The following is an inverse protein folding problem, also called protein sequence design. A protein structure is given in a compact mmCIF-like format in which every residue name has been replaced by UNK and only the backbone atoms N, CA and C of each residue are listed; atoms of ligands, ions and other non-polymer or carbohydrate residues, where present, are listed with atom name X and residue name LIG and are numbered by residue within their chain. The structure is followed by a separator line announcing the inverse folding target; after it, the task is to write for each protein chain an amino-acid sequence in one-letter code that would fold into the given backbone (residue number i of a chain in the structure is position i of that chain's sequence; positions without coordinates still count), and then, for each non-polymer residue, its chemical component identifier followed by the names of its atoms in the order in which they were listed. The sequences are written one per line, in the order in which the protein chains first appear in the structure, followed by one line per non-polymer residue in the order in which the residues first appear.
data_IF_345435519154
#
_entry.id   IF_345435519154
#
_cell.length_a   1.000
_cell.length_b   1.000
_cell.length_c   1.000
_cell.angle_alpha   90.00
_cell.angle_beta   90.00
_cell.angle_gamma   90.00
#
_symmetry.space_group_name_H-M   'P 1'
#
loop_
_entity.id
_entity.type
_entity.pdbx_description
1 polymer ?
#
# COMPACT_ATOMS: atom_id res chain seq x y z
N UNK A 1 -6.08 6.39 -4.09
CA UNK A 1 -7.24 5.56 -3.56
C UNK A 1 -6.50 4.32 -3.17
N UNK A 2 -6.11 4.01 -2.43
CA UNK A 2 -5.70 2.56 -2.26
C UNK A 2 -7.00 1.78 -2.18
N UNK A 3 -6.94 0.38 -3.08
CA UNK A 3 -7.58 -0.56 -3.25
C UNK A 3 -7.67 -1.90 -2.16
N UNK A 4 -6.53 -1.88 -1.81
CA UNK A 4 -5.86 -2.75 -0.60
C UNK A 4 -4.31 -2.64 -0.58
N UNK A 5 -4.25 -3.41 0.25
CA UNK A 5 -2.83 -3.25 0.89
C UNK A 5 -2.35 -4.52 1.15
N UNK A 6 -0.65 -4.71 0.72
CA UNK A 6 0.38 -5.22 1.19
C UNK A 6 0.66 -5.23 2.78
N UNK A 7 0.28 -6.44 3.46
CA UNK A 7 0.46 -6.27 4.93
C UNK A 7 1.97 -6.83 5.06
N UNK A 8 2.97 -6.12 5.27
CA UNK A 8 4.08 -6.17 5.65
C UNK A 8 4.01 -5.96 7.13
N UNK A 9 3.44 -5.55 8.01
CA UNK A 9 3.75 -4.68 9.39
C UNK A 9 3.44 -5.67 10.36
N UNK A 10 3.23 -5.79 12.01
CA UNK A 10 3.40 -6.26 12.80
C UNK A 10 1.59 -6.00 13.14
N UNK A 11 1.26 -5.22 13.52
CA UNK A 11 -0.05 -4.57 14.31
C UNK A 11 -1.32 -5.15 13.34
N UNK A 12 -1.31 -4.95 12.39
CA UNK A 12 -2.98 -6.08 11.72
C UNK A 12 -2.62 -7.67 11.66
N UNK A 13 -1.45 -8.00 11.75
CA UNK A 13 -1.63 -9.60 12.07
C UNK A 13 -1.93 -9.83 13.61
N UNK A 14 -1.99 -9.05 14.48
CA UNK A 14 -2.86 -9.05 16.25
C UNK A 14 -4.21 -9.44 15.73
N UNK A 15 -4.66 -9.13 14.91
CA UNK A 15 -6.03 -9.10 14.35
C UNK A 15 -6.54 -9.76 13.57
N UNK A 16 -5.69 -9.84 12.80
CA UNK A 16 -6.13 -11.20 11.66
C UNK A 16 -5.00 -12.13 11.48
N UNK A 17 -5.11 -13.02 10.25
CA UNK A 17 -4.07 -13.64 10.07
C UNK A 17 -3.41 -13.26 9.18
N UNK A 18 -2.11 -13.39 8.69
CA UNK A 18 -1.04 -13.17 7.77
C UNK A 18 -2.03 -13.19 6.28
N UNK A 19 -2.52 -14.26 6.31
CA UNK A 19 -3.23 -14.50 4.89
C UNK A 19 -4.43 -14.12 4.16
N UNK A 20 -4.90 -12.96 5.18
CA UNK A 20 -6.26 -12.79 5.76
C UNK A 20 -5.88 -11.19 4.41
N UNK A 21 -6.69 -10.59 3.60
CA UNK A 21 -6.48 -9.88 2.86
C UNK A 21 -6.43 -8.53 2.89
N UNK A 22 -5.91 -7.39 3.06
CA UNK A 22 -6.31 -6.14 3.17
C UNK A 22 -6.76 -5.38 1.92
N UNK A 23 -8.56 -5.63 1.86
CA UNK A 23 -8.83 -5.36 0.69
C UNK A 23 -9.58 -3.94 1.44
N UNK A 24 -9.82 -2.66 0.39
CA UNK A 24 -10.54 -1.72 0.63
C UNK A 24 -12.01 -1.96 0.76
N UNK A 25 -12.72 -1.04 1.52
CA UNK A 25 -14.36 -1.07 0.86
C UNK A 25 -14.79 -0.71 0.47
N UNK A 26 -15.88 -0.94 -0.68
CA UNK A 26 -15.99 -0.64 -1.96
C UNK A 26 -16.17 0.37 -2.24
N UNK A 27 -17.69 0.34 -1.47
CA UNK A 27 -18.53 1.79 -1.58
C UNK A 27 -17.31 3.03 -1.03
N UNK A 28 -16.67 3.02 -0.19
CA UNK A 28 -15.97 4.20 0.39
C UNK A 28 -15.10 4.10 -0.69
N UNK A 29 -14.33 3.03 -1.55
CA UNK A 29 -13.40 3.47 -2.45
C UNK A 29 -14.05 4.44 -3.79
N UNK A 30 -15.16 3.85 -3.84
CA UNK A 30 -15.98 4.25 -5.29
C UNK A 30 -16.65 5.87 -5.15
N UNK A 31 -16.52 5.86 -3.88
CA UNK A 31 -16.74 7.42 -3.46
C UNK A 31 -15.67 8.71 -3.86
N UNK A 32 -14.50 7.71 -2.94
CA UNK A 32 -13.45 8.80 -2.97
C UNK A 32 -12.87 8.94 -4.39
N UNK A 33 -13.00 8.12 -5.51
CA UNK A 33 -13.15 8.30 -6.13
C UNK A 33 -13.99 9.02 -7.50
N UNK A 34 -15.44 9.37 -6.87
CA UNK A 34 -16.07 9.59 -7.42
C UNK A 34 -15.68 11.38 -6.87
N UNK A 35 -15.57 11.49 -5.78
CA UNK A 35 -15.22 12.98 -5.61
C UNK A 35 -13.92 13.64 -5.89
N UNK A 36 -13.04 12.52 -6.19
CA UNK A 36 -11.56 13.17 -7.10
C UNK A 36 -12.04 13.81 -8.55
N UNK A 37 -13.00 12.57 -8.90
CA UNK A 37 -13.28 13.33 -10.42
C UNK A 37 -13.94 14.47 -10.63
N UNK A 38 -14.98 14.87 -9.33
CA UNK A 38 -16.28 15.99 -9.72
C UNK A 38 -15.57 17.17 -9.18
N UNK A 39 -13.90 16.66 -8.05
CA UNK A 39 -13.56 18.31 -7.82
C UNK A 39 -11.77 18.37 -8.72
N UNK A 40 -11.70 17.31 -9.71
CA UNK A 40 -11.29 17.72 -10.91
C UNK A 40 -10.11 17.52 -10.17
N UNK A 41 -9.52 16.94 -9.03
CA UNK A 41 -7.85 16.49 -8.83
C UNK A 41 -7.28 15.20 -9.38
N UNK A 42 -6.38 15.46 -9.55
CA UNK A 42 -5.74 13.73 -10.02
C UNK A 42 -5.97 12.66 -8.80
N UNK A 43 -5.95 11.93 -9.53
CA UNK A 43 -6.22 10.67 -8.55
C UNK A 43 -5.63 8.82 -9.23
N UNK A 44 -4.46 8.35 -8.26
CA UNK A 44 -4.57 6.72 -8.81
C UNK A 44 -5.13 6.51 -7.82
N UNK A 45 -5.33 5.08 -8.42
CA UNK A 45 -5.69 3.75 -7.71
C UNK A 45 -4.95 2.73 -7.83
N UNK A 46 -4.64 1.62 -6.65
CA UNK A 46 -3.64 0.95 -6.53
C UNK A 46 -3.46 0.26 -5.44
N UNK A 47 -2.73 -0.62 -5.10
CA UNK A 47 -2.77 -1.51 -4.14
C UNK A 47 -1.31 -1.15 -2.89
N UNK A 48 -0.97 -0.89 -2.65
CA UNK A 48 -0.24 -0.04 -1.26
C UNK A 48 0.48 -0.92 -0.51
N UNK A 49 1.76 -0.84 -0.29
CA UNK A 49 2.44 -1.52 0.80
C UNK A 49 2.11 -0.85 2.20
N UNK A 50 2.05 -1.62 3.37
CA UNK A 50 2.33 -1.39 4.55
C UNK A 50 3.25 -1.71 5.29
N UNK A 51 4.50 -0.86 6.09
CA UNK A 51 5.40 -0.98 6.69
C UNK A 51 5.61 -0.86 7.84
N UNK A 52 6.61 -1.33 8.52
CA UNK A 52 6.92 -0.81 10.18
C UNK A 52 7.99 -0.23 9.79
N UNK A 53 9.11 -0.23 9.52
CA UNK A 53 9.87 0.73 8.94
C UNK A 53 9.86 1.70 7.37
N UNK A 54 9.77 2.99 8.11
CA UNK A 54 9.39 3.94 7.21
C UNK A 54 10.61 4.11 6.55
N UNK A 55 11.80 4.17 6.84
CA UNK A 55 13.11 4.55 6.26
C UNK A 55 13.25 3.36 5.55
N UNK A 56 13.15 2.23 5.68
CA UNK A 56 13.17 1.29 4.53
C UNK A 56 13.16 1.44 3.27
N UNK A 57 11.71 2.02 2.77
CA UNK A 57 11.68 2.82 1.67
C UNK A 57 12.60 3.42 0.87
N UNK A 58 12.93 4.71 1.54
CA UNK A 58 13.15 5.66 1.71
C UNK A 58 14.80 6.14 1.72
N UNK A 59 15.38 4.90 2.58
CA UNK A 59 16.93 4.87 2.76
C UNK A 59 17.31 3.35 2.58
N UNK A 60 16.77 2.58 1.66
CA UNK A 60 17.48 1.17 1.87
C UNK A 60 18.96 0.65 2.03
N UNK A 61 19.54 1.14 1.26
CA UNK A 61 20.77 1.10 1.67
C UNK A 61 21.15 0.30 2.96
N UNK A 62 19.84 1.36 4.45
CA UNK A 62 19.92 1.22 5.21
C UNK A 62 19.43 -0.50 6.01
N UNK A 63 18.67 -0.69 4.85
CA UNK A 63 17.72 -2.04 5.46
C UNK A 63 17.82 -3.06 4.43
N UNK A 64 18.59 -3.98 4.32
CA UNK A 64 19.04 -4.59 2.62
C UNK A 64 17.85 -5.06 2.37
N UNK A 65 17.05 -6.01 3.35
CA UNK A 65 16.02 -6.50 2.60
C UNK A 65 14.74 -5.82 2.44
N UNK A 66 14.90 -4.65 3.06
CA UNK A 66 13.96 -3.72 2.00
C UNK A 66 14.27 -3.05 0.83
N UNK A 67 15.55 -3.13 0.53
CA UNK A 67 16.05 -2.55 -0.68
C UNK A 67 15.69 -3.64 -1.95
N UNK A 68 16.04 -4.87 -1.49
CA UNK A 68 15.40 -6.01 -2.68
C UNK A 68 13.56 -5.99 -2.56
N UNK A 69 12.82 -5.58 -1.70
CA UNK A 69 11.60 -5.82 -2.02
C UNK A 69 11.17 -4.79 -2.55
N UNK A 70 11.71 -3.58 -2.72
CA UNK A 70 11.27 -2.23 -2.89
C UNK A 70 11.03 -2.51 -4.68
N UNK A 71 12.50 -2.84 -4.99
CA UNK A 71 13.64 -3.22 -6.42
C UNK A 71 11.83 -4.31 -6.83
N UNK A 72 11.46 -5.43 -6.51
CA UNK A 72 10.85 -6.46 -6.84
C UNK A 72 9.16 -5.90 -7.01
N UNK A 73 8.81 -5.07 -6.22
CA UNK A 73 7.40 -4.80 -6.25
C UNK A 73 7.13 -3.43 -6.44
N UNK A 74 8.17 -2.06 -7.00
CA UNK A 74 8.29 -1.67 -8.24
C UNK A 74 7.72 -2.41 -9.37
N UNK A 75 8.92 -3.29 -9.96
CA UNK A 75 9.07 -3.58 -10.82
C UNK A 75 7.26 -4.68 -11.41
N UNK A 76 6.28 -4.78 -10.03
CA UNK A 76 5.11 -5.61 -10.37
C UNK A 76 4.15 -3.93 -9.91
N UNK A 77 4.38 -3.35 -10.43
CA UNK A 77 3.76 -1.95 -10.36
C UNK A 77 2.86 -1.62 -9.51
N UNK A 78 3.65 -2.02 -7.93
CA UNK A 78 2.61 -1.55 -7.20
C UNK A 78 2.95 -0.25 -6.50
N UNK A 79 2.18 0.21 -5.69
CA UNK A 79 2.40 1.65 -5.09
C UNK A 79 3.06 1.39 -4.13
N UNK A 80 3.90 2.19 -3.48
CA UNK A 80 4.51 2.08 -2.07
C UNK A 80 4.29 3.47 -1.03
N UNK A 81 4.23 3.49 0.26
CA UNK A 81 4.15 4.42 1.02
C UNK A 81 5.26 4.88 1.52
#
# INVERSE_FOLDING_TARGET
VATGAVRMEGTSREYAPIEYPAVADLEVTNALVAAAKELGYPYHTGVVQCKDAFYGQHEPERMPVSYELLNKWEASGMQSF
#
